data_IF_100768112556
#
_entry.id   IF_100768112556
#
_cell.length_a   1.000
_cell.length_b   1.000
_cell.length_c   1.000
_cell.angle_alpha   90.00
_cell.angle_beta   90.00
_cell.angle_gamma   90.00
#
_symmetry.space_group_name_H-M   'P 1'
#
loop_
_entity.id
_entity.type
_entity.pdbx_description
1 polymer ?
#
# COMPACT_ATOMS: atom_id res chain seq x y z
N UNK A 1 -26.69 -26.63 -41.38
CA UNK A 1 -26.07 -27.18 -40.26
C UNK A 1 -25.10 -26.04 -39.40
N UNK A 2 -25.47 -24.98 -39.33
CA UNK A 2 -24.80 -23.91 -39.00
C UNK A 2 -24.82 -23.21 -37.68
N UNK A 3 -26.37 -23.55 -37.10
CA UNK A 3 -26.95 -22.81 -35.89
C UNK A 3 -26.27 -22.96 -34.65
N UNK A 4 -26.05 -24.40 -34.66
CA UNK A 4 -25.67 -25.13 -33.28
C UNK A 4 -23.88 -24.32 -32.67
N UNK A 5 -23.41 -23.85 -33.42
CA UNK A 5 -22.02 -23.30 -33.56
C UNK A 5 -21.68 -22.01 -33.15
N UNK A 6 -22.67 -20.93 -33.51
CA UNK A 6 -23.26 -19.79 -32.73
C UNK A 6 -23.47 -19.59 -31.33
N UNK A 7 -24.59 -20.37 -30.87
CA UNK A 7 -25.27 -20.85 -29.83
C UNK A 7 -24.32 -20.73 -28.90
N UNK A 8 -23.37 -22.15 -29.09
CA UNK A 8 -22.15 -21.91 -27.94
C UNK A 8 -20.88 -21.68 -27.62
N UNK A 9 -20.61 -21.00 -29.04
CA UNK A 9 -19.84 -19.45 -29.06
C UNK A 9 -20.02 -18.15 -27.94
N UNK A 10 -22.05 -17.77 -28.26
CA UNK A 10 -22.34 -17.20 -27.10
C UNK A 10 -22.49 -17.22 -25.82
N UNK A 11 -22.54 -18.19 -25.17
CA UNK A 11 -22.82 -19.05 -24.20
C UNK A 11 -21.46 -18.79 -23.92
N UNK A 12 -20.71 -19.04 -24.22
CA UNK A 12 -19.04 -19.03 -23.38
C UNK A 12 -18.42 -17.65 -23.75
N UNK A 13 -18.84 -16.77 -24.00
CA UNK A 13 -18.78 -15.35 -24.42
C UNK A 13 -19.48 -14.54 -23.41
N UNK A 14 -20.96 -15.08 -22.82
CA UNK A 14 -21.02 -14.57 -21.79
C UNK A 14 -21.01 -15.16 -20.02
N UNK A 15 -20.57 -16.64 -19.93
CA UNK A 15 -20.32 -17.12 -19.22
C UNK A 15 -18.77 -16.09 -18.95
N UNK A 16 -18.15 -16.19 -20.06
CA UNK A 16 -16.24 -15.22 -19.88
C UNK A 16 -16.53 -13.67 -19.56
N UNK A 17 -18.09 -13.19 -19.57
CA UNK A 17 -18.55 -11.58 -19.36
C UNK A 17 -18.89 -12.02 -17.83
N UNK A 18 -19.26 -12.92 -17.21
CA UNK A 18 -19.90 -13.05 -16.47
C UNK A 18 -18.92 -13.26 -15.06
N UNK A 19 -18.02 -14.07 -15.68
CA UNK A 19 -16.17 -14.51 -14.49
C UNK A 19 -15.33 -13.00 -14.84
N UNK A 20 -15.50 -11.85 -15.96
CA UNK A 20 -14.82 -10.71 -15.90
C UNK A 20 -15.20 -10.39 -14.93
N UNK A 21 -16.64 -9.62 -14.65
CA UNK A 21 -17.47 -9.13 -13.85
C UNK A 21 -17.41 -9.30 -12.45
N UNK A 22 -17.35 -10.38 -12.13
CA UNK A 22 -17.44 -11.03 -10.68
C UNK A 22 -15.71 -10.77 -10.33
N UNK A 23 -14.53 -11.13 -11.05
CA UNK A 23 -13.75 -10.52 -10.49
C UNK A 23 -13.33 -9.49 -10.60
N UNK A 24 -13.81 -8.78 -11.44
CA UNK A 24 -13.66 -7.32 -11.84
C UNK A 24 -14.01 -6.75 -9.89
N UNK A 25 -15.39 -7.27 -9.32
CA UNK A 25 -16.21 -6.68 -8.38
C UNK A 25 -15.29 -7.10 -7.25
N UNK A 26 -14.93 -8.13 -7.00
CA UNK A 26 -13.88 -9.22 -6.10
C UNK A 26 -12.49 -8.19 -6.39
N UNK A 27 -12.02 -7.73 -6.74
CA UNK A 27 -10.80 -7.34 -7.26
C UNK A 27 -11.44 -5.64 -6.56
N UNK A 28 -12.59 -4.92 -6.93
CA UNK A 28 -12.99 -4.03 -6.33
C UNK A 28 -13.27 -3.76 -4.89
N UNK A 29 -13.64 -4.88 -4.14
CA UNK A 29 -13.53 -5.41 -2.78
C UNK A 29 -12.54 -5.46 -2.32
N UNK A 30 -11.35 -5.91 -2.72
CA UNK A 30 -9.68 -5.95 -1.85
C UNK A 30 -9.50 -4.68 -1.99
N UNK A 31 -10.02 -3.62 -2.83
CA UNK A 31 -9.32 -2.00 -2.79
C UNK A 31 -10.19 -0.94 -2.51
N UNK A 32 -11.28 -1.55 -1.49
CA UNK A 32 -12.08 -0.73 -0.58
C UNK A 32 -11.23 -0.64 0.39
N UNK A 33 -9.95 0.85 0.72
CA UNK A 33 -9.83 0.95 1.92
C UNK A 33 -10.80 0.75 3.26
N UNK A 34 -10.11 0.03 4.04
CA UNK A 34 -10.86 -0.28 5.53
C UNK A 34 -11.03 0.70 5.86
N UNK A 35 -12.27 1.33 6.90
CA UNK A 35 -12.79 2.66 7.32
C UNK A 35 -11.58 3.29 7.84
N UNK A 36 -10.72 2.23 8.95
CA UNK A 36 -9.74 2.42 9.82
C UNK A 36 -8.66 3.27 8.96
N UNK A 37 -8.02 3.02 7.80
CA UNK A 37 -7.06 3.28 7.06
C UNK A 37 -7.43 4.93 6.55
N UNK A 38 -9.05 4.65 5.98
CA UNK A 38 -9.45 5.68 5.50
C UNK A 38 -9.15 7.29 6.60
N UNK A 39 -9.49 6.79 7.54
CA UNK A 39 -9.68 7.53 8.92
C UNK A 39 -8.28 7.93 9.73
N UNK A 40 -7.36 7.05 9.63
CA UNK A 40 -6.11 7.46 9.64
C UNK A 40 -5.37 7.80 8.62
N UNK A 41 -5.77 8.19 6.96
CA UNK A 41 -4.95 9.04 6.66
C UNK A 41 -5.74 10.41 6.34
N UNK A 42 -7.01 10.58 6.42
CA UNK A 42 -7.50 11.76 7.17
C UNK A 42 -6.69 12.37 7.96
N UNK A 43 -6.88 11.81 9.03
CA UNK A 43 -6.06 12.51 10.36
C UNK A 43 -4.36 12.81 9.76
N UNK A 44 -3.81 12.06 8.89
CA UNK A 44 -2.63 12.29 8.55
C UNK A 44 -2.76 13.33 7.57
N UNK A 45 -3.30 13.39 6.88
CA UNK A 45 -3.72 14.94 5.77
C UNK A 45 -3.41 15.72 6.54
N UNK A 46 -4.69 16.06 7.66
CA UNK A 46 -4.72 17.47 8.35
C UNK A 46 -3.74 17.83 9.21
N UNK A 47 -2.91 16.81 9.76
CA UNK A 47 -1.85 16.90 10.57
C UNK A 47 -0.72 17.37 9.57
N UNK A 48 -0.88 17.07 8.81
CA UNK A 48 0.66 17.62 7.45
C UNK A 48 -0.15 19.07 6.83
N UNK A 49 -1.48 18.96 6.52
CA UNK A 49 -2.12 20.11 6.19
C UNK A 49 -1.32 21.86 7.21
N UNK A 50 -2.33 21.25 8.29
CA UNK A 50 -1.67 22.11 9.84
C UNK A 50 -0.09 22.18 9.99
N UNK A 51 0.91 21.78 9.66
CA UNK A 51 2.05 21.37 9.47
C UNK A 51 2.40 21.20 10.66
N UNK A 52 1.77 20.33 11.96
CA UNK A 52 2.05 19.44 12.75
C UNK A 52 3.26 18.38 12.35
N UNK A 53 2.78 17.87 11.10
CA UNK A 53 4.33 17.28 11.18
C UNK A 53 5.13 17.57 10.26
N UNK A 54 5.67 18.86 9.99
CA UNK A 54 6.83 19.28 9.66
C UNK A 54 6.44 20.04 7.94
N UNK A 55 7.79 20.78 7.90
CA UNK A 55 7.32 21.76 6.35
C UNK A 55 7.58 20.85 5.33
N UNK A 56 8.08 19.54 5.19
CA UNK A 56 8.37 18.64 4.06
C UNK A 56 7.01 17.97 3.80
N UNK A 57 6.52 17.62 4.86
CA UNK A 57 5.28 16.45 5.51
C UNK A 57 4.18 17.73 4.52
N UNK A 58 4.06 18.91 4.86
CA UNK A 58 3.09 19.88 4.61
C UNK A 58 3.14 20.13 2.92
N UNK A 59 4.14 20.37 2.86
CA UNK A 59 4.72 20.80 0.95
C UNK A 59 4.28 18.97 0.40
N UNK A 60 4.69 17.97 0.71
CA UNK A 60 3.86 16.78 -0.15
C UNK A 60 2.62 16.99 0.18
N UNK A 61 1.91 17.35 1.05
CA UNK A 61 0.91 17.07 1.32
C UNK A 61 -0.39 17.99 -0.05
N UNK A 62 0.29 19.46 0.13
CA UNK A 62 0.07 19.98 -1.10
C UNK A 62 0.49 19.64 -2.39
N UNK A 63 1.22 18.77 -2.48
CA UNK A 63 1.09 17.82 -3.79
C UNK A 63 0.26 16.64 -3.86
N UNK A 64 0.34 16.35 -3.47
CA UNK A 64 -0.95 14.88 -3.31
C UNK A 64 -2.65 15.77 -3.15
N UNK A 65 -3.11 16.60 -2.69
CA UNK A 65 -3.91 17.50 -2.54
C UNK A 65 -4.74 18.17 -3.95
N UNK A 66 -3.14 18.32 -4.53
CA UNK A 66 -3.16 19.14 -5.88
C UNK A 66 -3.54 18.13 -6.78
N UNK A 67 -3.27 16.50 -6.73
CA UNK A 67 -2.95 15.84 -7.28
C UNK A 67 -2.02 15.15 -8.77
N UNK A 68 -0.80 15.73 -8.04
CA UNK A 68 0.65 15.56 -8.23
C UNK A 68 1.57 14.92 -7.82
N UNK A 69 0.98 14.12 -7.22
CA UNK A 69 1.58 12.77 -6.48
C UNK A 69 0.57 11.89 -5.68
N UNK A 70 1.33 10.69 -5.45
CA UNK A 70 0.37 10.16 -4.10
C UNK A 70 1.40 9.51 -3.35
N UNK A 71 0.54 9.13 -1.86
CA UNK A 71 1.34 8.83 -0.71
C UNK A 71 2.38 7.63 -1.31
N UNK A 72 2.07 6.43 -2.48
CA UNK A 72 2.39 5.55 -2.70
C UNK A 72 3.53 5.77 -3.74
N UNK A 73 3.55 6.66 -4.72
CA UNK A 73 4.56 7.29 -5.29
C UNK A 73 5.47 7.80 -4.52
N UNK A 74 5.07 8.86 -3.46
CA UNK A 74 6.46 9.32 -3.19
C UNK A 74 7.35 8.24 -2.13
N UNK A 75 6.02 7.03 -1.32
CA UNK A 75 7.39 5.73 -0.50
C UNK A 75 8.06 4.50 -1.36
N UNK A 76 8.15 4.68 -2.66
CA UNK A 76 8.13 3.85 -3.84
C UNK A 76 9.51 4.89 -4.34
N UNK A 77 9.04 6.07 -4.28
CA UNK A 77 10.40 6.39 -4.71
C UNK A 77 10.11 7.28 -5.80
N UNK A 78 9.15 7.22 -6.56
CA UNK A 78 8.43 7.41 -8.11
C UNK A 78 8.49 9.05 -8.06
N UNK A 79 8.34 9.40 -6.56
CA UNK A 79 8.27 11.18 -6.71
C UNK A 79 9.64 11.62 -6.67
N UNK A 80 10.19 12.04 -7.25
CA UNK A 80 11.86 13.05 -6.69
C UNK A 80 11.23 14.30 -6.49
N UNK A 81 10.19 14.27 -6.29
CA UNK A 81 10.77 16.09 -5.56
C UNK A 81 11.26 16.04 -4.34
N UNK A 82 12.18 17.20 -4.19
CA UNK A 82 13.06 17.95 -2.85
C UNK A 82 12.30 17.58 -1.23
N UNK A 83 11.18 17.28 -1.46
CA UNK A 83 10.50 17.29 -0.14
C UNK A 83 10.55 15.90 0.12
N UNK A 84 9.77 15.22 -1.26
CA UNK A 84 9.33 13.79 -0.89
C UNK A 84 10.62 12.80 -0.93
N UNK A 85 12.01 12.86 -1.58
CA UNK A 85 13.17 12.38 -1.13
C UNK A 85 13.82 12.94 0.42
N UNK A 86 13.44 14.05 0.77
CA UNK A 86 13.92 14.02 1.96
C UNK A 86 12.94 13.14 3.23
N UNK A 87 11.82 12.97 2.97
CA UNK A 87 10.86 12.57 3.97
C UNK A 87 10.86 11.07 3.82
N UNK A 88 11.54 10.16 2.79
CA UNK A 88 11.55 9.24 2.32
C UNK A 88 13.36 8.87 2.90
N UNK A 89 13.87 9.92 3.07
CA UNK A 89 15.57 9.88 3.40
C UNK A 89 15.70 9.79 4.97
N UNK A 90 14.28 10.76 5.90
CA UNK A 90 14.06 10.25 6.92
C UNK A 90 13.12 9.35 7.50
N UNK A 91 12.21 8.91 7.01
CA UNK A 91 11.75 7.44 7.46
C UNK A 91 12.69 6.44 7.56
N UNK A 92 13.64 5.93 6.28
CA UNK A 92 14.90 5.48 6.37
C UNK A 92 15.94 5.67 7.29
N UNK A 93 16.13 6.54 7.94
CA UNK A 93 17.07 6.95 8.76
C UNK A 93 16.57 6.86 9.96
N UNK A 94 15.35 7.04 10.89
CA UNK A 94 14.43 6.46 12.06
C UNK A 94 14.75 5.18 12.15
N UNK A 95 14.38 4.11 10.57
CA UNK A 95 13.82 2.55 10.58
C UNK A 95 15.58 2.28 11.09
N UNK A 96 16.25 2.97 10.59
CA UNK A 96 18.14 2.56 10.61
C UNK A 96 18.54 2.64 12.15
N UNK A 97 17.57 3.53 12.86
CA UNK A 97 17.82 4.02 14.17
C UNK A 97 17.19 2.92 15.18
N UNK A 98 15.92 2.83 14.59
CA UNK A 98 15.16 2.05 15.47
C UNK A 98 15.76 0.54 15.28
N UNK A 99 16.78 -0.04 14.57
CA UNK A 99 17.07 -1.54 13.93
C UNK A 99 18.43 -1.17 15.07
N UNK A 100 19.42 0.06 15.36
CA UNK A 100 20.54 0.26 15.90
C UNK A 100 19.86 -0.24 17.37
N UNK A 101 18.52 0.76 18.23
CA UNK A 101 18.46 0.58 18.98
C UNK A 101 17.66 -0.99 19.42
N UNK A 102 16.95 -1.81 18.61
CA UNK A 102 16.98 -3.32 18.71
C UNK A 102 18.02 -4.12 18.48
N UNK A 103 19.31 -3.70 18.16
CA UNK A 103 20.55 -4.37 18.31
C UNK A 103 21.44 -4.26 19.94
N UNK A 104 21.14 -3.14 20.34
CA UNK A 104 21.72 -3.07 21.64
C UNK A 104 20.73 -3.17 22.56
N UNK A 105 19.54 -3.31 22.56
CA UNK A 105 18.50 -4.11 23.35
C UNK A 105 17.30 -5.42 22.52
N UNK A 106 18.04 -6.34 22.60
CA UNK A 106 17.15 -7.47 21.55
C UNK A 106 15.65 -8.11 22.27
N UNK A 107 15.61 -7.61 24.18
CA UNK A 107 14.70 -7.99 24.46
C UNK A 107 13.58 -6.96 24.60
N UNK A 108 14.09 -5.36 24.11
CA UNK A 108 12.82 -4.34 24.10
C UNK A 108 11.71 -4.37 23.36
N UNK A 109 10.93 -3.41 23.09
CA UNK A 109 9.91 -3.24 22.48
C UNK A 109 9.89 -2.74 21.25
N UNK A 110 10.70 -2.28 20.90
CA UNK A 110 11.34 -1.94 19.32
C UNK A 110 11.95 -3.28 18.98
N UNK A 111 12.56 -4.15 19.73
CA UNK A 111 13.84 -5.32 19.02
C UNK A 111 11.98 -6.54 18.78
N UNK A 112 11.14 -6.26 19.85
CA UNK A 112 9.92 -7.14 19.42
C UNK A 112 9.25 -6.72 18.32
N UNK A 113 8.72 -5.35 18.33
CA UNK A 113 8.15 -4.78 17.21
C UNK A 113 8.82 -5.11 15.57
N UNK A 114 9.87 -4.82 15.74
CA UNK A 114 10.90 -5.12 14.04
C UNK A 114 10.60 -6.74 14.19
N UNK A 115 10.78 -7.56 14.83
CA UNK A 115 10.25 -9.27 14.81
C UNK A 115 9.16 -9.46 14.06
N UNK A 116 8.29 -8.87 14.71
CA UNK A 116 6.93 -9.12 14.48
C UNK A 116 6.73 -8.32 12.96
N UNK A 117 7.26 -7.37 12.82
CA UNK A 117 6.83 -6.99 11.19
C UNK A 117 7.78 -7.51 10.08
N UNK A 118 9.12 -8.21 10.47
CA UNK A 118 9.69 -9.07 9.65
C UNK A 118 9.10 -10.50 9.02
N UNK A 119 8.52 -10.92 10.44
CA UNK A 119 7.91 -12.45 10.46
C UNK A 119 6.35 -12.17 9.45
N UNK A 120 6.00 -10.79 10.01
CA UNK A 120 4.73 -10.54 9.35
C UNK A 120 5.00 -10.54 7.50
N UNK A 121 6.28 -9.90 6.82
CA UNK A 121 6.15 -9.62 5.61
C UNK A 121 6.77 -11.58 5.10
N UNK A 122 7.49 -12.36 6.09
CA UNK A 122 7.57 -13.15 5.49
C UNK A 122 6.61 -13.88 4.96
N UNK A 123 5.34 -14.38 6.02
CA UNK A 123 4.33 -14.37 5.39
C UNK A 123 3.69 -14.52 4.33
N UNK A 124 3.31 -12.74 4.44
CA UNK A 124 2.72 -12.53 3.15
C UNK A 124 3.48 -12.63 1.53
N UNK A 125 5.03 -12.80 1.82
CA UNK A 125 5.72 -13.10 1.08
C UNK A 125 5.15 -14.79 0.42
N UNK A 126 5.11 -15.70 1.41
CA UNK A 126 4.86 -16.84 0.95
C UNK A 126 3.43 -17.22 0.53
N UNK A 127 2.64 -16.23 1.12
CA UNK A 127 1.32 -16.30 0.33
C UNK A 127 1.04 -15.85 -1.02
N UNK A 128 2.41 -14.94 -1.14
CA UNK A 128 2.13 -14.21 -2.89
C UNK A 128 3.00 -15.26 -3.71
N UNK A 129 3.84 -16.17 -2.80
CA UNK A 129 4.60 -16.77 -3.59
C UNK A 129 4.02 -18.46 -3.81
N UNK A 130 2.77 -18.55 -3.36
CA UNK A 130 1.86 -19.76 -3.20
C UNK A 130 2.61 -21.07 -2.34
N UNK A 131 3.63 -20.59 -1.74
CA UNK A 131 4.56 -21.74 -0.86
C UNK A 131 3.45 -22.18 0.26
N UNK A 132 2.28 -22.87 -0.17
CA UNK A 132 2.01 -23.36 1.63
C UNK A 132 2.98 -24.39 2.65
N UNK A 133 3.31 -24.05 3.15
CA UNK A 133 3.63 -25.03 4.15
C UNK A 133 2.85 -26.12 4.23
#
# INVERSE_FOLDING_TARGET
MNGQLTDGLAERLHEAEDLVRRTTAELARLDEPDERDTADARRRAEAARSGSLGPDWQRVQQRIDGGRTTLSDVFSGTDTSPEAQRLVGRSRAVLTEARADAQDDPTGMTATVLRDMDELRERLRDVVTGRRS
#
